data_IF_916657944671
#
_entry.id   IF_916657944671
#
_cell.length_a   1.000
_cell.length_b   1.000
_cell.length_c   1.000
_cell.angle_alpha   90.00
_cell.angle_beta   90.00
_cell.angle_gamma   90.00
#
_symmetry.space_group_name_H-M   'P 1'
#
loop_
_entity.id
_entity.type
_entity.pdbx_description
1 polymer ?
#
# COMPACT_ATOMS: atom_id res chain seq x y z
N UNK A 1 -16.90 16.04 12.21
CA UNK A 1 -16.40 14.60 11.80
C UNK A 1 -17.53 13.74 11.53
N UNK A 2 -17.06 13.17 10.21
CA UNK A 2 -18.10 12.26 10.02
C UNK A 2 -18.13 10.97 10.79
N UNK A 3 -19.22 10.31 11.09
CA UNK A 3 -19.43 8.66 11.78
C UNK A 3 -18.75 8.31 11.32
N UNK A 4 -17.72 7.39 12.24
CA UNK A 4 -17.14 5.97 11.91
C UNK A 4 -17.99 4.84 11.19
N UNK A 5 -19.76 4.32 11.36
CA UNK A 5 -20.43 3.79 10.52
C UNK A 5 -20.60 4.28 9.24
N UNK A 6 -20.75 5.70 9.50
CA UNK A 6 -21.12 6.69 8.16
C UNK A 6 -19.74 6.49 6.87
N UNK A 7 -18.57 6.46 7.05
CA UNK A 7 -17.39 6.18 6.50
C UNK A 7 -17.52 4.78 5.94
N UNK A 8 -17.81 3.51 6.82
CA UNK A 8 -17.93 2.30 6.40
C UNK A 8 -18.57 2.05 5.23
N UNK A 9 -19.71 2.81 5.63
CA UNK A 9 -21.19 2.69 4.27
C UNK A 9 -20.26 3.52 3.21
N UNK A 10 -19.75 4.35 3.17
CA UNK A 10 -19.14 5.25 2.00
C UNK A 10 -18.30 4.43 1.20
N UNK A 11 -17.20 4.20 1.98
CA UNK A 11 -15.68 3.18 1.13
C UNK A 11 -16.07 2.61 0.20
N UNK A 12 -17.08 1.59 0.40
CA UNK A 12 -17.30 0.75 -1.19
C UNK A 12 -18.06 1.82 -2.48
N UNK A 13 -18.87 2.54 -2.06
CA UNK A 13 -19.64 3.02 -2.93
C UNK A 13 -18.56 4.19 -3.71
N UNK A 14 -17.31 4.82 -3.33
CA UNK A 14 -16.61 5.82 -3.76
C UNK A 14 -15.65 4.48 -3.96
N UNK A 15 -15.53 3.06 -3.92
CA UNK A 15 -14.49 2.24 -4.49
C UNK A 15 -12.93 2.84 -3.71
N UNK A 16 -13.13 3.07 -2.64
CA UNK A 16 -12.03 3.15 -1.76
C UNK A 16 -12.14 2.01 -0.29
N UNK A 17 -10.81 1.90 0.10
CA UNK A 17 -10.61 0.75 1.22
C UNK A 17 -11.44 1.98 2.03
N UNK A 18 -11.76 1.11 3.48
CA UNK A 18 -12.22 1.63 4.49
C UNK A 18 -10.93 2.58 5.17
N UNK A 19 -9.80 1.85 5.34
CA UNK A 19 -8.82 2.67 6.09
C UNK A 19 -8.59 3.28 5.33
N UNK A 20 -8.17 3.91 4.05
CA UNK A 20 -8.33 5.24 3.33
C UNK A 20 -9.30 6.19 3.34
N UNK A 21 -10.09 5.70 3.67
CA UNK A 21 -11.31 6.96 3.78
C UNK A 21 -11.20 7.78 5.11
N UNK A 22 -11.11 6.99 5.98
CA UNK A 22 -10.38 7.09 7.20
C UNK A 22 -9.91 8.67 7.43
N UNK A 23 -8.55 7.63 6.92
CA UNK A 23 -7.47 8.89 6.90
C UNK A 23 -7.77 10.62 5.50
N UNK A 24 -8.57 10.12 4.58
CA UNK A 24 -8.94 11.08 3.68
C UNK A 24 -9.83 12.13 4.48
N UNK A 25 -10.62 11.36 5.58
CA UNK A 25 -11.27 11.97 6.14
C UNK A 25 -10.77 12.82 7.78
N UNK A 26 -10.16 13.04 7.99
CA UNK A 26 -8.21 13.39 9.11
C UNK A 26 -9.67 12.26 10.10
N UNK A 27 -10.31 11.43 10.11
CA UNK A 27 -10.55 10.62 11.40
C UNK A 27 -10.13 9.25 11.41
N UNK A 28 -10.00 9.25 13.04
CA UNK A 28 -9.22 8.32 13.68
C UNK A 28 -8.91 7.03 13.80
N UNK A 29 -8.16 6.05 12.75
CA UNK A 29 -8.37 5.35 12.61
C UNK A 29 -8.73 3.79 13.36
N UNK A 30 -10.04 3.48 13.31
CA UNK A 30 -10.60 2.51 14.78
C UNK A 30 -9.17 0.96 14.44
N UNK A 31 -9.26 0.36 15.56
CA UNK A 31 -8.33 -0.49 15.67
C UNK A 31 -8.28 -1.41 14.50
N UNK A 32 -9.66 -2.15 14.53
CA UNK A 32 -9.99 -3.30 13.45
C UNK A 32 -9.37 -2.92 11.75
N UNK A 33 -8.68 -1.56 11.66
CA UNK A 33 -8.79 -1.28 10.55
C UNK A 33 -7.22 -0.72 10.16
N UNK A 34 -6.15 -1.59 11.21
CA UNK A 34 -4.51 -1.22 11.38
C UNK A 34 -4.48 -2.63 10.24
N UNK A 35 -3.36 -2.51 10.04
CA UNK A 35 -2.54 -3.60 9.40
C UNK A 35 -2.31 -4.39 10.41
N UNK A 36 -2.75 -6.01 10.42
CA UNK A 36 -2.33 -7.45 11.68
C UNK A 36 -1.10 -6.83 11.93
N UNK A 37 0.28 -7.45 12.15
CA UNK A 37 1.16 -7.49 12.23
C UNK A 37 2.15 -6.65 11.54
N UNK A 38 2.71 -5.86 11.99
CA UNK A 38 3.80 -4.91 11.77
C UNK A 38 5.42 -5.23 11.18
N UNK A 39 5.30 -6.73 11.71
CA UNK A 39 6.36 -7.58 11.26
C UNK A 39 6.65 -8.19 10.31
N UNK A 40 5.24 -8.14 9.36
CA UNK A 40 4.72 -8.18 8.08
C UNK A 40 5.42 -7.82 6.93
N UNK A 41 5.61 -6.12 7.18
CA UNK A 41 6.30 -5.52 6.40
C UNK A 41 7.98 -5.80 5.75
N UNK A 42 8.63 -6.38 7.09
CA UNK A 42 9.79 -7.09 6.16
C UNK A 42 9.89 -7.97 4.72
N UNK A 43 8.93 -8.61 4.70
CA UNK A 43 8.50 -9.51 3.36
C UNK A 43 8.21 -8.83 2.47
N UNK A 44 7.32 -7.67 2.74
CA UNK A 44 6.12 -7.38 1.21
C UNK A 44 7.30 -6.92 0.42
N UNK A 45 8.42 -5.85 0.10
CA UNK A 45 8.99 -5.92 -1.02
C UNK A 45 9.31 -7.44 -1.56
N UNK A 46 9.60 -8.07 -0.80
CA UNK A 46 10.37 -9.98 -1.85
C UNK A 46 9.02 -10.66 -2.23
N UNK A 47 8.14 -10.20 -1.69
CA UNK A 47 6.77 -10.69 -2.09
C UNK A 47 6.30 -9.77 -3.52
N UNK A 48 6.19 -8.57 -3.48
CA UNK A 48 6.00 -7.66 -4.35
C UNK A 48 7.38 -8.08 -5.58
N UNK A 49 8.27 -7.75 -5.06
CA UNK A 49 9.21 -8.46 -6.46
C UNK A 49 8.96 -9.70 -7.19
N UNK A 50 8.82 -10.98 -5.92
CA UNK A 50 8.78 -12.00 -6.80
C UNK A 50 6.89 -11.73 -7.75
N UNK A 51 6.34 -10.98 -7.01
CA UNK A 51 4.90 -11.47 -7.72
C UNK A 51 4.82 -10.17 -9.37
N UNK A 52 5.18 -9.34 -8.73
CA UNK A 52 5.55 -8.65 -10.67
C UNK A 52 6.20 -9.23 -11.17
N UNK A 53 7.34 -10.78 -11.21
CA UNK A 53 7.70 -11.47 -12.35
C UNK A 53 6.63 -12.57 -12.86
N UNK A 54 5.54 -12.70 -12.25
CA UNK A 54 4.33 -13.54 -12.10
C UNK A 54 3.82 -13.24 -13.48
N UNK A 55 2.82 -14.21 -14.32
CA UNK A 55 1.56 -13.75 -15.26
C UNK A 55 0.50 -13.33 -14.85
N UNK A 56 -0.40 -12.72 -14.88
CA UNK A 56 -1.53 -11.70 -14.38
C UNK A 56 -2.52 -13.16 -13.85
N UNK A 57 -2.44 -14.38 -14.56
CA UNK A 57 -3.03 -15.42 -13.68
C UNK A 57 -2.49 -16.15 -12.47
N UNK A 58 -1.17 -15.99 -12.15
CA UNK A 58 -0.27 -16.23 -11.18
C UNK A 58 -0.68 -15.41 -10.08
N UNK A 59 -0.80 -13.91 -10.51
CA UNK A 59 -1.03 -12.80 -9.88
C UNK A 59 -2.29 -13.36 -8.85
N UNK A 60 -3.32 -13.26 -9.64
CA UNK A 60 -4.81 -13.36 -9.24
C UNK A 60 -4.98 -14.80 -8.42
N UNK A 61 -4.14 -15.81 -8.76
CA UNK A 61 -4.00 -16.90 -7.73
C UNK A 61 -3.30 -16.71 -6.07
N UNK A 62 -2.47 -15.68 -6.33
CA UNK A 62 -1.63 -15.28 -5.32
C UNK A 62 -2.51 -14.66 -4.29
N UNK A 63 -3.46 -13.68 -5.14
CA UNK A 63 -4.49 -12.55 -4.75
C UNK A 63 -5.79 -13.07 -3.75
N UNK A 64 -5.92 -14.86 -4.26
CA UNK A 64 -6.56 -15.39 -4.01
C UNK A 64 -6.41 -16.16 -2.26
N UNK A 65 -5.08 -16.68 -2.92
CA UNK A 65 -4.68 -17.05 -1.58
C UNK A 65 -4.68 -16.68 -0.25
N UNK A 66 -3.83 -15.02 -0.48
CA UNK A 66 -4.37 -13.92 0.30
C UNK A 66 -5.54 -14.02 1.37
N UNK A 67 -6.23 -13.76 0.12
CA UNK A 67 -7.50 -13.90 1.07
C UNK A 67 -8.07 -15.41 1.73
N UNK A 68 -7.60 -16.73 1.02
CA UNK A 68 -8.09 -17.43 2.28
C UNK A 68 -7.45 -17.73 3.28
N UNK A 69 -6.47 -17.48 3.67
CA UNK A 69 -5.11 -17.56 4.50
C UNK A 69 -6.82 -17.14 5.92
N UNK A 70 -6.36 -18.04 7.00
CA UNK A 70 -6.82 -17.80 8.07
C UNK A 70 -6.97 -16.05 9.01
N UNK A 71 -8.20 -15.17 9.23
CA UNK A 71 -8.15 -13.73 9.78
C UNK A 71 -7.43 -14.20 10.94
N UNK A 72 -6.35 -13.96 11.39
CA UNK A 72 -5.95 -14.31 13.22
C UNK A 72 -6.75 -12.66 13.67
N UNK A 73 -6.75 -13.15 15.38
CA UNK A 73 -7.10 -11.98 15.69
C UNK A 73 -6.51 -11.01 15.90
N UNK A 74 -5.98 -9.55 15.95
CA UNK A 74 -5.33 -9.17 16.90
C UNK A 74 -5.40 -9.17 18.25
N UNK A 75 -3.75 -9.87 18.84
CA UNK A 75 -4.27 -9.86 19.81
C UNK A 75 -3.55 -8.67 20.73
N UNK A 76 -2.74 -7.30 19.94
CA UNK A 76 -2.06 -6.14 20.30
C UNK A 76 -3.05 -5.27 19.69
N UNK A 77 -3.08 -4.13 20.95
CA UNK A 77 -3.51 -2.84 20.34
C UNK A 77 -2.66 -1.88 18.93
N UNK A 78 -3.10 -1.31 17.63
CA UNK A 78 -2.49 -0.42 16.91
C UNK A 78 -1.48 -0.18 17.45
N UNK A 79 0.26 -0.50 17.30
CA UNK A 79 0.91 0.18 17.26
C UNK A 79 0.98 2.04 17.26
N UNK A 80 1.46 2.80 18.56
CA UNK A 80 1.68 3.83 18.74
C UNK A 80 2.63 4.14 17.46
N UNK A 81 2.44 5.12 16.61
CA UNK A 81 3.49 5.86 15.58
C UNK A 81 4.52 6.00 16.11
N UNK A 82 5.94 5.95 15.75
CA UNK A 82 6.97 6.57 16.15
C UNK A 82 7.38 8.03 15.88
N UNK A 83 7.43 8.61 17.06
CA UNK A 83 7.34 10.33 16.32
C UNK A 83 7.98 10.72 15.31
N UNK A 84 8.72 10.25 15.02
CA UNK A 84 9.35 10.61 13.14
C UNK A 84 8.32 10.07 12.02
N UNK A 85 7.37 9.35 12.31
CA UNK A 85 6.24 9.10 11.82
C UNK A 85 4.97 9.76 12.12
N UNK A 86 4.80 10.86 12.73
CA UNK A 86 4.22 11.78 13.12
C UNK A 86 4.04 12.69 12.35
N UNK A 87 3.16 13.33 11.31
CA UNK A 87 3.12 14.20 10.40
C UNK A 87 2.38 15.43 10.75
N UNK A 88 2.44 16.66 10.33
CA UNK A 88 1.71 17.48 10.32
C UNK A 88 0.84 17.38 9.29
N UNK A 89 -0.41 17.82 8.84
CA UNK A 89 -1.73 17.54 7.82
C UNK A 89 -1.15 17.92 7.09
N UNK A 90 -0.86 17.39 5.91
CA UNK A 90 -0.46 17.58 4.16
C UNK A 90 -0.55 16.75 3.56
N UNK A 91 -0.81 17.08 1.71
CA UNK A 91 -0.84 15.75 1.32
C UNK A 91 0.20 14.85 0.99
N UNK A 92 1.31 14.94 1.49
CA UNK A 92 2.35 14.53 1.56
C UNK A 92 2.52 12.96 3.02
N UNK A 93 2.00 14.07 4.06
CA UNK A 93 1.15 12.82 5.03
C UNK A 93 0.29 12.14 4.68
N UNK A 94 -0.68 12.61 4.15
CA UNK A 94 -1.78 11.79 3.98
C UNK A 94 -1.35 10.50 2.78
N UNK A 95 -0.71 10.75 1.87
CA UNK A 95 -0.14 9.76 0.93
C UNK A 95 0.82 8.66 1.91
N UNK A 96 1.84 8.95 2.79
CA UNK A 96 2.64 8.36 3.57
C UNK A 96 1.73 7.56 4.57
N UNK A 97 0.59 8.39 5.20
CA UNK A 97 -0.39 7.33 5.71
C UNK A 97 -1.35 6.37 5.36
N UNK A 98 -0.91 6.76 4.01
CA UNK A 98 -2.20 5.69 2.88
C UNK A 98 -0.83 4.13 2.62
N UNK A 99 0.16 4.37 2.52
CA UNK A 99 1.09 3.78 2.83
C UNK A 99 1.31 2.47 3.98
N UNK A 100 1.58 3.24 5.25
CA UNK A 100 1.06 2.88 6.44
C UNK A 100 -0.41 1.56 6.52
N UNK A 101 -1.23 1.98 5.50
CA UNK A 101 -2.56 1.08 5.68
C UNK A 101 -1.55 -0.04 5.20
N UNK A 102 -1.07 0.12 3.76
CA UNK A 102 -0.22 -1.40 2.97
C UNK A 102 0.91 -2.09 3.92
N UNK A 103 0.60 -1.40 5.21
CA UNK A 103 1.34 -2.33 5.95
C UNK A 103 3.15 -1.59 5.40
N UNK A 104 3.48 -0.45 4.94
CA UNK A 104 4.51 -0.22 4.05
C UNK A 104 5.03 1.23 5.51
N UNK A 105 6.45 0.75 5.63
CA UNK A 105 7.50 1.82 6.44
C UNK A 105 8.20 2.32 5.72
N UNK A 106 8.34 3.19 5.87
CA UNK A 106 9.62 3.94 4.66
C UNK A 106 10.47 3.08 4.15
N UNK A 107 11.12 2.28 4.50
CA UNK A 107 11.92 1.06 3.57
C UNK A 107 11.38 0.49 3.10
N UNK A 108 10.05 -0.40 3.63
CA UNK A 108 9.15 -1.61 2.18
C UNK A 108 8.73 0.03 1.33
N UNK A 109 8.20 1.52 1.51
CA UNK A 109 8.06 1.97 0.53
C UNK A 109 8.64 1.92 -0.57
N UNK A 110 9.89 2.93 -0.01
CA UNK A 110 10.89 2.92 -0.84
C UNK A 110 11.67 2.18 -1.99
N UNK A 111 11.69 0.44 -1.21
CA UNK A 111 11.52 -0.66 -1.93
C UNK A 111 9.98 -1.24 -2.89
N UNK A 112 9.37 -0.97 -2.86
CA UNK A 112 8.05 -1.54 -3.37
C UNK A 112 7.48 -0.50 -4.85
N UNK A 113 7.74 0.77 -4.12
CA UNK A 113 8.27 2.49 -5.05
C UNK A 113 8.99 1.45 -6.39
N UNK A 114 10.34 1.37 -6.29
CA UNK A 114 11.20 1.11 -6.56
C UNK A 114 10.55 -0.41 -7.72
N UNK A 115 10.07 -1.22 -7.50
CA UNK A 115 9.84 -2.60 -8.22
C UNK A 115 8.63 -2.77 -8.88
N UNK A 116 7.09 -1.77 -8.31
CA UNK A 116 6.31 -1.00 -8.97
C UNK A 116 6.36 0.17 -10.07
N UNK A 117 7.15 0.65 -10.11
CA UNK A 117 7.42 1.72 -11.06
C UNK A 117 8.52 1.73 -11.43
N UNK A 118 9.67 2.64 -11.31
CA UNK A 118 10.85 2.65 -11.70
C UNK A 118 11.65 3.80 -10.21
N UNK A 119 11.06 4.20 -9.26
CA UNK A 119 11.41 5.38 -8.52
C UNK A 119 12.22 4.89 -7.44
N UNK A 120 13.14 5.26 -8.08
CA UNK A 120 14.17 4.87 -6.87
C UNK A 120 14.80 6.17 -5.82
N UNK A 121 14.08 6.12 -4.89
CA UNK A 121 13.82 6.65 -3.34
C UNK A 121 14.57 6.06 -2.71
N UNK A 122 15.16 7.18 -1.42
CA UNK A 122 15.70 6.32 -0.11
C UNK A 122 14.31 6.65 0.90
N UNK A 123 15.01 5.94 1.73
CA UNK A 123 13.74 5.84 3.17
C UNK A 123 13.38 7.17 3.39
N UNK A 124 14.40 7.69 3.71
CA UNK A 124 14.52 9.05 4.14
C UNK A 124 13.86 10.22 3.52
N UNK A 125 13.74 9.80 2.13
CA UNK A 125 12.82 10.51 0.80
C UNK A 125 11.70 10.71 1.23
N UNK A 126 10.84 9.25 1.30
CA UNK A 126 9.80 9.50 2.28
C UNK A 126 9.06 9.46 3.20
N UNK A 127 10.04 9.68 3.89
CA UNK A 127 9.91 10.89 4.98
C UNK A 127 9.78 11.99 4.87
N UNK A 128 10.41 12.32 4.22
CA UNK A 128 10.66 14.02 3.69
C UNK A 128 9.46 14.51 3.23
N UNK A 129 9.29 13.65 2.48
CA UNK A 129 7.94 13.65 1.59
C UNK A 129 5.99 14.15 2.60
N UNK A 130 6.48 13.12 3.49
CA UNK A 130 5.49 12.87 4.36
C UNK A 130 5.56 14.46 5.20
N UNK A 131 7.16 14.43 5.56
CA UNK A 131 6.83 16.05 6.68
C UNK A 131 6.57 17.23 5.55
N UNK A 132 6.51 17.37 4.35
CA UNK A 132 6.54 18.44 3.11
C UNK A 132 7.77 18.74 3.45
N UNK A 133 8.88 18.12 3.57
CA UNK A 133 10.35 18.66 3.04
C UNK A 133 10.53 18.22 1.80
N UNK A 134 9.88 17.63 1.37
CA UNK A 134 9.95 17.48 0.07
C UNK A 134 9.06 17.35 -0.94
N UNK A 135 8.47 18.46 -2.08
CA UNK A 135 7.54 18.62 -2.43
C UNK A 135 7.03 17.06 -3.57
N UNK A 136 5.70 17.29 -3.14
CA UNK A 136 5.46 16.53 -4.07
C UNK A 136 5.37 16.69 -5.66
N UNK A 137 6.16 16.03 -6.64
CA UNK A 137 6.21 16.21 -8.14
C UNK A 137 5.09 15.32 -8.82
N UNK A 138 4.77 15.96 -9.95
CA UNK A 138 3.64 14.91 -10.64
C UNK A 138 4.43 13.29 -10.89
N UNK A 139 5.25 13.03 -11.10
CA UNK A 139 6.21 11.65 -11.18
C UNK A 139 5.75 11.09 -9.49
N UNK A 140 6.16 11.54 -8.61
CA UNK A 140 5.94 11.16 -7.08
C UNK A 140 4.79 10.77 -6.96
N UNK A 141 3.66 11.63 -7.49
CA UNK A 141 2.00 11.32 -7.71
C UNK A 141 1.94 10.18 -8.11
N UNK A 142 2.28 10.18 -9.30
CA UNK A 142 1.75 9.19 -10.24
C UNK A 142 2.42 7.92 -9.21
N UNK A 143 3.91 7.78 -9.03
CA UNK A 143 4.09 6.53 -8.59
C UNK A 143 3.63 6.26 -6.91
N UNK A 144 3.06 6.99 -5.97
CA UNK A 144 2.68 6.74 -5.22
C UNK A 144 0.94 6.58 -5.52
N UNK A 145 0.09 6.69 -6.56
CA UNK A 145 -0.95 6.21 -7.25
C UNK A 145 -0.72 5.00 -7.69
N UNK A 146 0.43 4.34 -8.33
CA UNK A 146 0.66 2.91 -8.45
C UNK A 146 0.56 1.90 -7.49
N UNK A 147 1.40 2.56 -6.45
CA UNK A 147 1.49 1.85 -5.41
C UNK A 147 0.38 1.44 -4.08
N UNK A 148 -0.54 2.80 -4.54
CA UNK A 148 -2.03 2.63 -3.38
C UNK A 148 -2.65 2.01 -4.09
N UNK A 149 -3.38 1.83 -5.53
CA UNK A 149 -4.69 1.11 -5.96
C UNK A 149 -5.17 2.51 -6.62
N UNK A 150 -4.36 3.77 -6.30
CA UNK A 150 -5.92 4.78 -6.29
C UNK A 150 -5.01 5.57 -7.55
N UNK A 151 -6.13 6.12 -8.63
CA UNK A 151 -5.82 6.44 -9.95
C UNK A 151 -5.21 7.64 -9.91
N UNK A 152 -4.07 8.02 -10.47
CA UNK A 152 -3.38 9.09 -10.37
C UNK A 152 -4.31 10.33 -10.71
N UNK A 153 -4.90 10.47 -11.13
CA UNK A 153 -6.21 11.45 -11.73
C UNK A 153 -6.88 11.80 -10.83
N UNK A 154 -7.36 10.72 -9.80
CA UNK A 154 -7.85 11.19 -8.10
C UNK A 154 -6.90 11.67 -7.65
N UNK A 155 -5.85 11.07 -7.59
CA UNK A 155 -4.56 12.32 -6.30
C UNK A 155 -4.43 13.33 -6.79
N UNK A 156 -4.52 13.58 -8.37
CA UNK A 156 -4.36 14.70 -9.14
C UNK A 156 -4.99 15.85 -8.57
N UNK A 157 -6.97 15.77 -8.75
CA UNK A 157 -7.50 16.46 -8.35
C UNK A 157 -7.80 16.30 -6.82
N UNK A 158 -7.62 15.56 -6.08
CA UNK A 158 -7.39 15.91 -4.72
C UNK A 158 -6.12 17.29 -4.42
N UNK A 159 -5.04 17.36 -4.98
CA UNK A 159 -3.59 17.79 -4.85
C UNK A 159 -3.32 19.04 -5.53
N UNK A 160 -4.26 19.21 -6.92
CA UNK A 160 -3.94 20.64 -7.28
C UNK A 160 -2.81 20.23 -8.21
N UNK A 161 -2.66 19.30 -8.70
CA UNK A 161 -0.92 18.56 -9.46
C UNK A 161 -1.37 18.10 -10.45
N UNK A 162 -0.93 18.92 -11.52
CA UNK A 162 -1.27 18.16 -13.27
C UNK A 162 -0.43 17.26 -12.90
N UNK A 163 -1.02 16.16 -14.07
CA UNK A 163 -0.53 15.27 -14.35
C UNK A 163 0.27 14.90 -15.76
N UNK A 164 1.23 14.73 -16.18
CA UNK A 164 1.66 14.20 -17.57
C UNK A 164 0.47 13.13 -18.15
N UNK A 165 -0.03 13.01 -19.16
CA UNK A 165 -0.52 12.46 -20.06
C UNK A 165 -0.24 11.40 -19.82
N UNK A 166 -0.52 9.76 -19.31
CA UNK A 166 0.19 8.29 -19.49
C UNK A 166 -0.71 7.47 -19.40
N UNK A 167 -0.75 6.32 -19.67
CA UNK A 167 -1.48 5.16 -19.49
C UNK A 167 -1.06 4.44 -18.55
N UNK A 168 -1.71 3.26 -17.57
CA UNK A 168 -0.99 2.93 -16.29
C UNK A 168 -0.34 1.37 -17.19
N UNK A 169 0.61 0.90 -16.73
CA UNK A 169 1.64 -0.23 -17.46
C UNK A 169 0.65 -1.36 -16.91
N UNK A 170 0.06 -2.57 -17.77
CA UNK A 170 -0.50 -3.45 -18.03
C UNK A 170 0.18 -4.60 -17.29
N UNK A 171 1.52 -4.54 -16.75
CA UNK A 171 2.47 -5.03 -16.35
C UNK A 171 1.92 -5.57 -14.51
N UNK A 172 1.85 -4.23 -13.84
CA UNK A 172 1.20 -4.15 -12.50
C UNK A 172 -0.27 -4.50 -12.53
N UNK A 173 -1.02 -4.60 -13.08
CA UNK A 173 -2.37 -4.99 -12.55
C UNK A 173 -2.39 -6.10 -11.25
N UNK A 174 -2.88 -6.07 -10.14
CA UNK A 174 -3.32 -6.57 -9.27
C UNK A 174 -2.42 -6.74 -8.08
N UNK A 175 -1.21 -5.57 -8.14
CA UNK A 175 -0.08 -5.74 -7.48
C UNK A 175 -0.58 -4.64 -6.27
N UNK A 176 -0.69 -3.38 -6.75
CA UNK A 176 -1.45 -2.91 -5.13
C UNK A 176 -2.57 -3.62 -4.72
N UNK A 177 -3.85 -4.43 -5.25
CA UNK A 177 -4.57 -4.74 -4.42
C UNK A 177 -4.30 -6.08 -3.50
N UNK A 178 -2.74 -6.89 -4.28
CA UNK A 178 -2.43 -8.17 -3.48
C UNK A 178 -1.42 -7.25 -2.43
N UNK A 179 -1.11 -6.11 -2.00
CA UNK A 179 -0.63 -4.99 -1.24
C UNK A 179 -1.85 -4.91 -0.10
N UNK A 180 -2.72 -4.73 -0.52
CA UNK A 180 -4.23 -4.38 0.11
C UNK A 180 -4.41 -5.93 0.97
N UNK A 181 -4.33 -7.04 -0.05
CA UNK A 181 -5.15 -8.24 0.64
C UNK A 181 -4.05 -8.51 1.78
N UNK A 182 -2.43 -8.69 1.83
CA UNK A 182 -1.60 -8.86 2.63
C UNK A 182 -1.19 -8.30 3.62
N UNK A 183 -2.07 -7.15 4.04
CA UNK A 183 -1.83 -6.26 5.09
C UNK A 183 -2.75 -6.88 6.46
N UNK A 184 -3.51 -8.04 5.97
CA UNK A 184 -4.06 -8.47 7.50
C UNK A 184 -3.53 -9.69 7.16
N UNK A 185 -2.00 -10.20 7.05
CA UNK A 185 -1.31 -11.20 7.32
C UNK A 185 -0.22 -11.56 8.06
N UNK A 186 0.04 -12.20 9.18
CA UNK A 186 1.13 -12.46 9.70
C UNK A 186 2.38 -12.25 8.81
N UNK A 187 3.67 -11.92 9.23
CA UNK A 187 5.09 -12.19 8.53
C UNK A 187 5.69 -13.73 8.26
N UNK A 188 4.66 -14.49 8.86
CA UNK A 188 5.22 -16.04 8.52
C UNK A 188 4.02 -16.19 7.60
N UNK A 189 2.81 -15.80 7.47
CA UNK A 189 2.14 -15.85 5.91
C UNK A 189 2.39 -15.40 4.94
N UNK A 190 2.81 -14.04 4.97
CA UNK A 190 3.70 -13.40 4.21
C UNK A 190 5.18 -13.49 3.60
N UNK A 191 5.87 -14.18 4.38
CA UNK A 191 7.02 -15.00 3.92
C UNK A 191 6.50 -16.46 3.08
N UNK A 192 6.04 -17.03 3.69
CA UNK A 192 5.28 -18.36 2.60
C UNK A 192 4.48 -17.94 1.39
N UNK A 193 4.02 -17.18 1.52
CA UNK A 193 3.58 -16.29 0.30
C UNK A 193 4.66 -15.91 -0.83
N UNK A 194 5.26 -15.09 0.20
CA UNK A 194 7.32 -14.78 -1.17
C UNK A 194 7.24 -16.64 -1.59
N UNK A 195 7.61 -17.44 -0.69
CA UNK A 195 7.87 -18.56 -1.42
C UNK A 195 7.17 -19.34 -2.09
N UNK A 196 5.81 -18.97 -2.23
CA UNK A 196 4.89 -19.90 -3.14
C UNK A 196 5.11 -18.81 -4.27
N UNK A 197 5.25 -17.76 -4.61
CA UNK A 197 5.11 -16.93 -5.52
C UNK A 197 6.59 -17.42 -6.10
N UNK A 198 8.03 -17.33 -5.05
CA UNK A 198 9.23 -17.52 -6.13
C UNK A 198 8.69 -18.88 -6.66
N UNK A 199 8.34 -20.00 -6.17
CA UNK A 199 8.10 -21.27 -7.24
C UNK A 199 7.60 -21.18 -8.34
N UNK A 200 6.28 -20.26 -7.88
CA UNK A 200 5.88 -20.14 -9.34
C UNK A 200 6.36 -19.63 -10.53
N UNK A 201 7.13 -19.02 -10.10
CA UNK A 201 7.69 -18.04 -11.06
C UNK A 201 9.10 -18.96 -11.75
N UNK A 202 9.45 -19.68 -11.14
CA UNK A 202 11.02 -20.64 -11.66
C UNK A 202 9.90 -22.26 -12.31
N UNK A 203 8.98 -22.36 -12.46
CA UNK A 203 7.73 -22.91 -12.76
C UNK A 203 7.35 -22.49 -14.71
N UNK A 204 7.74 -21.07 -15.15
CA UNK A 204 7.43 -20.36 -16.11
C UNK A 204 8.49 -20.52 -16.74
N UNK A 205 9.60 -20.68 -16.41
CA UNK A 205 10.83 -20.85 -17.07
C UNK A 205 11.78 -21.94 -17.65
N UNK A 206 11.05 -23.43 -17.68
CA UNK A 206 11.38 -24.97 -17.21
C UNK A 206 10.43 -25.08 -18.64
#
# INVERSE_FOLDING_TARGET
>A
MPSPTLLRRLAPALGLHTADLFQIAEVPLPDDLFPLDPGARAWIPQLVSHAAALSPEHRLRLRRLAQSLPDEAREHPAPTLPAYQQYDPSFGALLVRLLGNRNLDWTASAKVLLVMTDLYLSASTIGAVGHGRKELTPELLAGFGTVLGIPANDLAALTGIKLPTGKPEPALVGLAELLWDVRRLTGDQVRQMSEAARSWGSDQHG
#
